data_IF_462441227014
#
_entry.id   IF_462441227014
#
_cell.length_a   1.000
_cell.length_b   1.000
_cell.length_c   1.000
_cell.angle_alpha   90.00
_cell.angle_beta   90.00
_cell.angle_gamma   90.00
#
_symmetry.space_group_name_H-M   'P 1'
#
loop_
_entity.id
_entity.type
_entity.pdbx_description
1 polymer ?
#
# COMPACT_ATOMS: atom_id res chain seq x y z
N UNK A 1 9.87 -5.60 -16.11
CA UNK A 1 10.10 -6.71 -14.97
C UNK A 1 8.23 -6.82 -14.39
N UNK A 2 7.88 -7.69 -13.86
CA UNK A 2 6.20 -7.86 -13.50
C UNK A 2 6.34 -8.10 -12.06
N UNK A 3 5.57 -6.68 -11.13
CA UNK A 3 5.62 -6.89 -10.34
C UNK A 3 4.27 -7.39 -9.45
N UNK A 4 4.47 -8.69 -8.59
CA UNK A 4 3.29 -8.69 -8.57
C UNK A 4 2.89 -9.29 -6.79
N UNK A 5 4.22 -9.08 -5.94
CA UNK A 5 4.38 -8.96 -4.60
C UNK A 5 4.32 -7.74 -4.22
N UNK A 6 4.16 -7.30 -2.43
CA UNK A 6 4.79 -6.05 -2.37
C UNK A 6 5.93 -6.05 -2.21
N UNK A 7 6.56 -7.37 -1.97
CA UNK A 7 8.42 -7.06 -1.74
C UNK A 7 9.04 -7.21 -2.78
N UNK A 8 8.30 -7.66 -4.20
CA UNK A 8 8.78 -7.51 -5.38
C UNK A 8 8.74 -5.68 -5.50
N UNK A 9 8.09 -4.64 -5.16
CA UNK A 9 7.36 -3.51 -5.54
C UNK A 9 8.32 -2.79 -4.55
N UNK A 10 8.91 -3.09 -3.42
CA UNK A 10 10.08 -2.41 -2.34
C UNK A 10 11.25 -2.73 -2.67
N UNK A 11 11.87 -3.28 -3.44
CA UNK A 11 13.05 -4.14 -4.25
C UNK A 11 13.15 -3.33 -5.36
N UNK A 12 12.11 -3.03 -6.09
CA UNK A 12 12.08 -2.30 -7.32
C UNK A 12 12.29 -0.74 -6.87
N UNK A 13 11.49 0.06 -5.89
CA UNK A 13 11.62 0.87 -4.96
C UNK A 13 12.48 1.50 -4.83
N UNK A 14 13.49 0.35 -3.86
CA UNK A 14 14.65 0.84 -3.39
C UNK A 14 16.08 0.67 -4.48
N UNK A 15 16.03 0.04 -5.73
CA UNK A 15 16.79 -0.28 -7.01
C UNK A 15 16.38 1.58 -7.75
N UNK A 16 15.08 1.55 -7.73
CA UNK A 16 14.99 3.12 -8.73
C UNK A 16 15.66 4.07 -7.23
N UNK A 17 15.38 4.05 -6.21
CA UNK A 17 16.29 5.14 -5.23
C UNK A 17 17.70 4.82 -5.61
N UNK A 18 18.76 3.48 -5.61
CA UNK A 18 19.51 3.67 -5.80
C UNK A 18 20.45 4.34 -7.36
N UNK A 19 19.55 3.79 -8.28
CA UNK A 19 19.72 4.80 -9.67
C UNK A 19 19.50 5.81 -10.06
N UNK A 20 18.52 6.78 -9.09
CA UNK A 20 18.15 8.01 -8.84
C UNK A 20 19.62 8.80 -8.37
N UNK A 21 19.77 8.02 -7.40
CA UNK A 21 21.12 8.71 -6.93
C UNK A 21 22.47 8.31 -7.60
N UNK A 22 22.64 7.06 -8.08
CA UNK A 22 23.61 7.20 -8.51
C UNK A 22 23.89 7.69 -9.69
N UNK A 23 23.29 8.42 -10.46
CA UNK A 23 22.56 8.77 -11.65
C UNK A 23 22.24 8.09 -12.99
N UNK A 24 21.98 7.94 -13.63
CA UNK A 24 22.00 7.12 -14.97
C UNK A 24 22.03 8.15 -16.22
N UNK A 25 22.35 9.17 -16.26
CA UNK A 25 22.96 9.77 -16.97
C UNK A 25 24.18 9.40 -17.87
N UNK A 26 24.00 9.26 -19.09
CA UNK A 26 25.11 8.44 -20.09
C UNK A 26 25.49 7.09 -19.83
N UNK A 27 24.51 6.33 -19.36
CA UNK A 27 24.74 4.74 -19.46
C UNK A 27 23.01 4.72 -20.07
N UNK A 28 23.09 4.11 -21.45
CA UNK A 28 21.74 3.71 -21.60
C UNK A 28 20.99 2.57 -21.44
N UNK A 29 21.67 1.39 -20.73
CA UNK A 29 21.61 0.42 -20.02
C UNK A 29 20.66 0.58 -18.54
N UNK A 30 21.52 1.38 -17.73
CA UNK A 30 20.46 2.10 -16.57
C UNK A 30 19.45 3.00 -17.21
N UNK A 31 19.63 3.77 -18.36
CA UNK A 31 18.67 4.52 -18.68
C UNK A 31 17.23 4.04 -18.42
N UNK A 32 17.29 2.51 -19.59
CA UNK A 32 16.21 1.63 -20.09
C UNK A 32 15.57 1.15 -18.58
N UNK A 33 16.96 0.64 -17.81
CA UNK A 33 16.51 0.17 -16.39
C UNK A 33 15.79 0.47 -15.49
N UNK A 34 15.79 2.05 -15.35
CA UNK A 34 15.16 3.49 -14.72
C UNK A 34 13.70 3.16 -15.22
N UNK A 35 13.75 3.30 -16.62
CA UNK A 35 12.51 3.95 -17.43
C UNK A 35 11.45 1.77 -17.03
N UNK A 36 12.26 0.83 -17.41
CA UNK A 36 11.31 -0.37 -17.16
C UNK A 36 10.88 0.01 -15.41
N UNK A 37 11.74 0.20 -14.37
CA UNK A 37 11.47 0.03 -12.95
C UNK A 37 10.06 1.41 -12.70
N UNK A 38 10.15 2.56 -13.52
CA UNK A 38 8.93 3.49 -13.27
C UNK A 38 7.84 2.66 -13.86
N UNK A 39 7.70 1.98 -15.32
CA UNK A 39 6.36 1.19 -15.98
C UNK A 39 5.72 0.33 -15.07
N UNK A 40 6.45 -0.44 -14.37
CA UNK A 40 6.67 -1.85 -13.66
C UNK A 40 5.83 -1.09 -12.01
N UNK A 41 6.44 -0.39 -11.78
CA UNK A 41 6.29 0.12 -10.66
C UNK A 41 4.31 1.01 -10.31
N UNK A 42 3.78 1.41 -11.73
CA UNK A 42 3.28 2.73 -11.90
C UNK A 42 2.11 1.55 -12.29
N UNK A 43 2.44 0.47 -13.42
CA UNK A 43 1.72 -0.41 -13.62
C UNK A 43 0.78 -1.52 -12.26
N UNK A 44 1.80 -2.00 -11.02
CA UNK A 44 1.37 -2.15 -9.79
C UNK A 44 0.69 -1.81 -9.01
N UNK A 45 0.73 -0.43 -8.73
CA UNK A 45 0.23 0.71 -8.19
C UNK A 45 -1.25 0.93 -8.93
N UNK A 46 -1.32 1.20 -10.05
CA UNK A 46 -2.36 0.58 -10.72
C UNK A 46 -3.62 -0.36 -10.57
N UNK A 47 -3.13 -1.35 -11.06
CA UNK A 47 -3.54 -2.91 -10.38
C UNK A 47 -4.35 -3.32 -9.13
N UNK A 48 -3.44 -2.36 -8.10
CA UNK A 48 -4.21 -2.34 -6.82
C UNK A 48 -4.83 -1.27 -6.44
N UNK A 49 -4.95 -0.06 -7.41
CA UNK A 49 -6.35 0.76 -7.07
C UNK A 49 -5.32 2.12 -6.59
N UNK A 50 -4.21 1.53 -5.97
CA UNK A 50 -3.65 2.57 -5.31
C UNK A 50 -2.91 3.42 -5.93
N UNK A 51 -3.46 5.03 -6.00
CA UNK A 51 -2.95 6.30 -6.42
C UNK A 51 -1.45 6.42 -6.04
N UNK A 52 -0.68 7.04 -6.74
CA UNK A 52 1.05 6.96 -6.95
C UNK A 52 1.31 7.63 -5.33
N UNK A 53 1.83 6.62 -4.50
CA UNK A 53 2.01 6.93 -2.78
C UNK A 53 3.30 6.34 -2.78
N UNK A 54 4.50 6.98 -2.24
CA UNK A 54 5.52 6.71 -2.41
C UNK A 54 5.65 5.60 -1.59
N UNK A 55 5.06 5.34 -0.37
CA UNK A 55 4.88 4.42 0.89
C UNK A 55 4.29 3.45 0.74
N UNK A 56 3.94 1.96 -0.24
CA UNK A 56 3.02 1.50 -0.45
C UNK A 56 3.21 0.52 1.01
N UNK A 57 1.99 0.64 1.86
CA UNK A 57 1.55 -0.21 2.96
C UNK A 57 2.20 -1.68 3.06
N UNK A 58 2.99 -1.91 3.65
CA UNK A 58 3.16 -3.31 4.30
C UNK A 58 2.35 -4.08 4.97
N UNK A 59 1.37 -3.18 5.37
CA UNK A 59 0.78 -4.32 6.65
C UNK A 59 -0.39 -3.68 6.18
N UNK A 60 -1.68 -3.96 6.49
CA UNK A 60 -3.24 -4.13 6.58
C UNK A 60 -3.58 -2.38 7.43
N UNK A 61 -2.85 -3.03 8.56
CA UNK A 61 -3.20 -1.38 9.27
C UNK A 61 -2.34 -0.31 8.92
N UNK A 62 -1.57 -0.11 8.26
CA UNK A 62 -0.31 0.68 7.16
C UNK A 62 -1.85 1.39 6.47
N UNK A 63 -1.97 0.07 5.52
CA UNK A 63 -2.94 0.70 4.56
C UNK A 63 -4.29 1.56 4.91
N UNK A 64 -5.08 1.23 5.88
CA UNK A 64 -5.88 1.27 6.69
C UNK A 64 -5.70 2.90 7.39
N UNK A 65 -4.55 3.21 7.16
CA UNK A 65 -3.73 4.53 7.93
C UNK A 65 -3.54 5.38 6.98
N UNK A 66 -2.79 5.12 5.78
CA UNK A 66 -2.87 5.50 4.70
C UNK A 66 -4.34 6.13 4.08
N UNK A 67 -5.43 5.10 4.17
CA UNK A 67 -6.50 5.67 3.80
C UNK A 67 -7.58 6.63 4.27
N UNK A 68 -7.10 6.20 5.99
CA UNK A 68 -7.67 7.42 6.97
C UNK A 68 -7.51 8.80 6.56
N UNK A 69 -5.81 8.85 6.23
CA UNK A 69 -5.01 10.20 6.08
C UNK A 69 -5.73 10.92 4.16
N UNK A 70 -5.30 10.17 3.44
CA UNK A 70 -5.87 10.37 2.46
C UNK A 70 -8.01 10.78 2.12
N UNK A 71 -8.55 10.42 3.06
CA UNK A 71 -9.80 10.87 3.17
C UNK A 71 -9.81 11.91 4.39
N UNK A 72 -8.79 12.21 4.92
CA UNK A 72 -8.43 13.06 6.38
C UNK A 72 -9.77 13.33 7.33
N UNK A 73 -9.87 11.35 7.77
CA UNK A 73 -10.70 11.26 9.02
C UNK A 73 -10.09 10.96 10.09
N UNK A 74 -10.25 11.56 11.18
CA UNK A 74 -9.91 10.99 12.61
C UNK A 74 -10.13 9.94 12.59
N UNK A 75 -9.10 8.65 13.41
CA UNK A 75 -9.32 7.68 14.06
C UNK A 75 -10.56 7.77 14.48
N UNK A 76 -11.30 8.11 15.66
CA UNK A 76 -12.41 7.64 15.73
C UNK A 76 -13.84 8.25 14.77
N UNK A 77 -13.33 8.48 13.77
CA UNK A 77 -14.43 9.26 12.64
C UNK A 77 -14.03 7.69 11.75
N UNK A 78 -12.99 7.17 11.48
CA UNK A 78 -12.66 5.64 11.15
C UNK A 78 -13.34 4.18 11.39
N UNK A 79 -13.15 4.52 12.40
CA UNK A 79 -13.66 3.66 13.41
C UNK A 79 -15.24 4.08 13.73
N UNK A 80 -15.71 5.09 13.37
CA UNK A 80 -17.24 5.51 12.89
C UNK A 80 -17.42 4.65 12.01
N UNK A 81 -16.76 4.73 10.79
CA UNK A 81 -17.09 4.42 9.11
C UNK A 81 -17.32 3.28 9.03
N UNK A 82 -16.46 2.22 9.95
CA UNK A 82 -16.14 0.87 9.69
C UNK A 82 -17.02 0.33 10.52
N UNK A 83 -17.67 0.99 11.81
CA UNK A 83 -18.51 0.57 12.59
C UNK A 83 -18.10 -0.50 13.40
N UNK A 84 -16.97 -0.47 13.83
CA UNK A 84 -16.35 -0.83 15.03
C UNK A 84 -15.15 0.17 15.99
N UNK A 85 -15.70 -0.67 17.14
CA UNK A 85 -15.26 0.38 18.47
C UNK A 85 -14.08 0.97 18.27
N UNK A 86 -13.12 1.80 18.66
CA UNK A 86 -12.12 3.27 18.35
C UNK A 86 -10.82 1.49 19.20
N UNK A 87 -11.19 1.34 20.24
CA UNK A 87 -10.26 0.27 21.18
C UNK A 87 -10.42 -1.00 20.24
N UNK A 88 -10.94 -1.46 18.95
CA UNK A 88 -11.09 -3.01 18.49
C UNK A 88 -10.02 -2.01 17.30
N UNK A 89 -10.58 -1.04 16.28
CA UNK A 89 -9.56 -0.42 15.38
C UNK A 89 -8.15 0.19 16.10
N UNK A 90 -8.06 0.28 17.08
CA UNK A 90 -6.20 0.75 17.90
C UNK A 90 -5.70 -0.85 17.77
N UNK A 91 -6.09 -1.99 18.12
CA UNK A 91 -5.76 -3.54 18.45
C UNK A 91 -5.76 -3.47 17.15
N UNK A 92 -6.11 -3.44 16.11
CA UNK A 92 -5.88 -3.75 14.62
C UNK A 92 -4.52 -3.15 14.15
N UNK A 93 -4.38 -1.79 14.05
CA UNK A 93 -3.66 -0.88 14.08
C UNK A 93 -2.42 -1.21 14.55
N UNK A 94 -2.48 -1.52 15.67
CA UNK A 94 -1.22 -2.20 16.41
C UNK A 94 -0.84 -3.73 16.08
N UNK A 95 -1.34 -4.56 15.40
CA UNK A 95 -1.07 -5.64 15.24
C UNK A 95 -1.12 -6.60 16.49
N UNK A 96 -2.08 -6.03 17.11
CA UNK A 96 -1.76 -7.12 18.74
C UNK A 96 -3.22 -8.05 18.69
N UNK A 97 -4.04 -7.46 17.07
CA UNK A 97 -5.75 -8.72 16.95
C UNK A 97 -5.67 -8.62 15.12
N UNK A 98 -6.13 -9.83 15.06
CA UNK A 98 -5.97 -9.99 13.52
C UNK A 98 -7.50 -9.90 13.54
N UNK A 99 -7.55 -9.15 11.64
CA UNK A 99 -8.90 -9.01 11.08
C UNK A 99 -9.82 -10.06 10.87
N UNK A 100 -11.19 -9.47 11.27
CA UNK A 100 -11.94 -10.30 11.10
C UNK A 100 -12.58 -10.21 10.03
N UNK A 101 -13.65 -11.35 9.28
CA UNK A 101 -13.79 -11.13 7.78
C UNK A 101 -15.03 -10.51 7.63
N UNK A 102 -15.83 -9.60 8.84
CA UNK A 102 -16.47 -8.83 8.72
C UNK A 102 -15.94 -7.61 8.77
N UNK A 103 -14.99 -7.39 9.46
CA UNK A 103 -14.37 -6.09 9.26
C UNK A 103 -13.48 -5.78 7.96
N UNK A 104 -13.04 -7.09 7.26
CA UNK A 104 -12.38 -7.10 6.18
C UNK A 104 -13.46 -6.81 4.81
N UNK A 105 -14.42 -7.08 4.70
CA UNK A 105 -15.95 -6.57 4.00
C UNK A 105 -16.15 -5.17 4.46
N UNK A 106 -15.78 -4.26 5.29
CA UNK A 106 -15.91 -3.56 5.71
C UNK A 106 -14.94 -2.24 5.32
N UNK A 107 -13.73 -2.85 4.90
CA UNK A 107 -12.28 -2.32 4.63
C UNK A 107 -12.50 -2.35 2.88
N UNK A 108 -13.22 -3.44 2.60
CA UNK A 108 -13.37 -3.35 1.09
C UNK A 108 -14.33 -2.17 0.39
N UNK A 109 -15.25 -2.68 1.24
CA UNK A 109 -16.79 -1.90 0.72
C UNK A 109 -16.79 -0.19 0.93
N UNK A 110 -16.07 0.12 2.15
CA UNK A 110 -16.10 1.76 3.13
C UNK A 110 -14.29 2.47 2.24
N UNK A 111 -13.39 1.78 2.58
CA UNK A 111 -12.32 2.16 2.30
C UNK A 111 -11.46 2.12 0.74
N UNK A 112 -12.15 0.97 0.02
CA UNK A 112 -11.92 0.25 -1.31
C UNK A 112 -11.06 -0.06 -1.19
N UNK A 113 -10.53 -1.03 -0.25
CA UNK A 113 -8.88 -1.62 -0.10
C UNK A 113 -8.80 -3.36 -0.65
N UNK A 114 -8.69 -3.20 -1.72
CA UNK A 114 -8.76 -5.10 -2.53
C UNK A 114 -8.76 -5.81 -1.64
N UNK A 115 -9.47 -7.00 -1.54
CA UNK A 115 -9.82 -8.07 -1.22
C UNK A 115 -8.88 -9.14 -0.98
N UNK A 116 -7.63 -9.33 -2.38
CA UNK A 116 -6.55 -10.03 -2.44
C UNK A 116 -5.70 -9.72 -0.97
N UNK A 117 -5.18 -8.43 -1.11
CA UNK A 117 -4.69 -7.27 -0.51
C UNK A 117 -5.24 -7.56 1.49
N UNK A 118 -6.01 -7.54 1.36
CA UNK A 118 -6.86 -7.47 3.44
C UNK A 118 -6.93 -9.28 3.28
N UNK A 119 -6.85 -10.02 2.35
CA UNK A 119 -7.00 -11.65 2.85
C UNK A 119 -5.31 -12.13 2.97
N UNK A 120 -4.48 -11.36 2.22
CA UNK A 120 -3.01 -11.48 2.14
C UNK A 120 -2.03 -11.31 3.44
N UNK A 121 -3.01 -10.16 4.36
CA UNK A 121 -2.18 -9.29 4.99
C UNK A 121 -3.25 -9.50 6.72
N UNK A 122 -4.16 -10.40 6.84
CA UNK A 122 -5.16 -10.00 7.70
C UNK A 122 -4.64 -11.13 9.01
#
# INVERSE_FOLDING_TARGET
MVLQTPTDYRIALRRLDALATAGVEGNAALEAEFRELILSIDTYEGKLGLLPIPNLPTSLAEMIELKRQQMRLKQKDLAQLLEVPAGRLSQILSGKRRVTLDLAKRLYERLGIPSDFILKNA
#
